data_IF_449556423595
#
_entry.id   IF_449556423595
#
_cell.length_a   1.000
_cell.length_b   1.000
_cell.length_c   1.000
_cell.angle_alpha   90.00
_cell.angle_beta   90.00
_cell.angle_gamma   90.00
#
_symmetry.space_group_name_H-M   'P 1'
#
loop_
_entity.id
_entity.type
_entity.pdbx_description
1 polymer ?
#
# COMPACT_ATOMS: atom_id res chain seq x y z
N UNK A 1 -25.32 7.92 -21.65
CA UNK A 1 -24.27 7.79 -20.42
C UNK A 1 -24.01 8.95 -19.86
N UNK A 2 -24.71 9.53 -19.15
CA UNK A 2 -24.01 10.68 -18.38
C UNK A 2 -23.24 10.52 -17.35
N UNK A 3 -24.04 9.94 -16.70
CA UNK A 3 -23.74 9.24 -15.17
C UNK A 3 -21.97 9.05 -15.12
N UNK A 4 -21.36 8.42 -15.68
CA UNK A 4 -20.26 7.81 -15.84
C UNK A 4 -19.26 9.00 -16.18
N UNK A 5 -19.27 9.92 -16.80
CA UNK A 5 -18.91 11.39 -17.16
C UNK A 5 -18.66 11.76 -15.54
N UNK A 6 -19.60 12.02 -15.03
CA UNK A 6 -19.80 12.73 -13.45
C UNK A 6 -18.88 12.08 -12.45
N UNK A 7 -19.42 10.26 -12.50
CA UNK A 7 -18.64 9.32 -11.11
C UNK A 7 -17.50 8.78 -11.33
N UNK A 8 -17.05 8.91 -12.88
CA UNK A 8 -15.55 8.05 -13.19
C UNK A 8 -15.10 8.28 -14.95
N UNK A 9 -14.98 9.83 -14.71
CA UNK A 9 -14.25 10.36 -15.77
C UNK A 9 -13.20 9.85 -16.53
N UNK A 10 -12.51 9.39 -15.61
CA UNK A 10 -11.17 8.59 -16.46
C UNK A 10 -11.28 7.55 -16.70
N UNK A 11 -12.20 6.99 -16.05
CA UNK A 11 -12.74 5.42 -16.54
C UNK A 11 -13.60 5.66 -17.90
N UNK A 12 -14.51 5.99 -18.02
CA UNK A 12 -15.34 6.49 -19.08
C UNK A 12 -15.03 6.95 -20.20
N UNK A 13 -13.96 8.02 -19.81
CA UNK A 13 -13.25 8.70 -21.33
C UNK A 13 -11.58 8.83 -20.74
N UNK A 14 -11.19 7.77 -20.86
CA UNK A 14 -9.64 7.95 -20.26
C UNK A 14 -8.74 8.80 -21.01
N UNK A 15 -9.16 8.92 -22.60
CA UNK A 15 -8.12 10.16 -23.32
C UNK A 15 -6.86 9.50 -23.56
N UNK A 16 -5.91 10.46 -23.44
CA UNK A 16 -4.40 10.55 -23.03
C UNK A 16 -3.73 9.92 -21.75
N UNK A 17 -5.34 9.85 -20.56
CA UNK A 17 -4.78 9.47 -18.96
C UNK A 17 -4.89 7.92 -19.40
N UNK A 18 -4.91 7.14 -19.64
CA UNK A 18 -4.96 5.98 -19.82
C UNK A 18 -4.33 4.88 -19.05
N UNK A 19 -2.95 5.67 -19.24
CA UNK A 19 -1.64 4.34 -18.47
C UNK A 19 -1.24 5.30 -16.80
N UNK A 20 -1.97 6.55 -17.00
CA UNK A 20 -1.79 7.12 -15.26
C UNK A 20 -2.99 6.08 -14.65
N UNK A 21 -4.51 6.36 -15.35
CA UNK A 21 -5.32 5.25 -14.79
C UNK A 21 -4.64 3.45 -14.58
N UNK A 22 -3.94 3.07 -15.58
CA UNK A 22 -3.60 1.74 -15.34
C UNK A 22 -2.51 1.43 -14.40
N UNK A 23 -1.58 2.53 -13.97
CA UNK A 23 -0.68 2.95 -13.22
C UNK A 23 -1.16 2.71 -11.86
N UNK A 24 -2.74 3.73 -11.59
CA UNK A 24 -3.41 3.40 -10.20
C UNK A 24 -4.03 2.27 -9.83
N UNK A 25 -4.39 1.40 -11.06
CA UNK A 25 -5.29 0.45 -10.56
C UNK A 25 -4.26 -0.61 -9.96
N UNK A 26 -2.58 -0.42 -11.02
CA UNK A 26 -1.32 -1.62 -10.48
C UNK A 26 -1.04 -1.03 -8.67
N UNK A 27 -1.14 0.46 -8.51
CA UNK A 27 -0.59 0.51 -7.49
C UNK A 27 -1.91 0.30 -6.01
N UNK A 28 -3.29 0.51 -6.52
CA UNK A 28 -4.98 -0.31 -5.69
C UNK A 28 -3.87 -1.71 -5.80
N UNK A 29 -4.11 -1.90 -6.79
CA UNK A 29 -3.71 -3.72 -6.29
C UNK A 29 -2.62 -3.94 -5.50
N UNK A 30 -1.73 -3.65 -5.77
CA UNK A 30 0.07 -3.65 -5.01
C UNK A 30 -0.52 -3.53 -3.84
N UNK A 31 -1.18 -2.34 -3.33
CA UNK A 31 -1.94 -2.04 -1.87
C UNK A 31 -2.46 -2.82 -0.91
N UNK A 32 -3.17 -3.47 -1.75
CA UNK A 32 -4.59 -4.55 -1.55
C UNK A 32 -3.91 -5.31 -1.17
N UNK A 33 -2.67 -6.34 -2.23
CA UNK A 33 -1.82 -7.42 -2.19
C UNK A 33 -0.88 -7.17 0.07
N UNK A 34 -0.18 -6.11 0.06
CA UNK A 34 0.43 -5.45 0.89
C UNK A 34 -0.16 -5.54 1.84
N UNK A 35 -1.56 -5.38 1.96
CA UNK A 35 -2.80 -5.19 2.97
C UNK A 35 -2.37 -6.21 3.84
N UNK A 36 -3.17 -7.09 2.72
CA UNK A 36 -3.70 -8.18 3.03
C UNK A 36 -2.77 -9.47 3.54
N UNK A 37 -1.47 -8.98 2.77
CA UNK A 37 -0.35 -10.31 3.14
C UNK A 37 0.48 -9.26 4.67
N UNK A 38 0.20 -8.22 5.13
CA UNK A 38 0.70 -7.72 6.04
C UNK A 38 0.50 -8.07 7.40
N UNK A 39 0.09 -9.53 7.61
CA UNK A 39 -0.40 -10.09 8.41
C UNK A 39 -1.73 -9.46 9.68
N UNK A 40 -1.96 -8.29 9.18
CA UNK A 40 -3.19 -7.44 10.39
C UNK A 40 -4.19 -8.11 10.70
N UNK A 41 -4.21 -9.20 10.17
CA UNK A 41 -5.89 -9.76 9.92
C UNK A 41 -5.82 -10.94 10.59
N UNK A 42 -4.01 -11.79 10.64
CA UNK A 42 -4.22 -13.07 11.24
C UNK A 42 -3.48 -13.26 12.44
N UNK A 43 -4.64 -12.33 13.84
CA UNK A 43 -4.15 -12.55 14.54
C UNK A 43 -4.88 -13.54 15.42
N UNK A 44 -6.07 -14.29 15.04
CA UNK A 44 -7.06 -15.22 15.30
C UNK A 44 -6.93 -16.63 14.80
N UNK A 45 -7.96 -17.25 15.19
CA UNK A 45 -7.75 -18.59 14.97
C UNK A 45 -9.19 -18.98 13.45
N UNK A 46 -9.55 -18.18 14.15
CA UNK A 46 -11.47 -18.48 13.78
C UNK A 46 -11.68 -17.42 12.28
N UNK A 47 -10.74 -16.45 11.66
CA UNK A 47 -10.67 -15.35 11.03
C UNK A 47 -9.47 -15.42 9.89
N UNK A 48 -9.53 -14.77 8.92
CA UNK A 48 -8.97 -14.02 8.21
C UNK A 48 -9.43 -13.64 6.70
N UNK A 49 -8.30 -12.77 6.11
CA UNK A 49 -8.48 -12.12 4.97
C UNK A 49 -7.42 -12.72 3.94
N UNK A 50 -8.43 -13.18 2.94
CA UNK A 50 -7.72 -13.72 2.01
C UNK A 50 -7.63 -12.55 0.49
N UNK A 51 -6.71 -12.33 -0.38
CA UNK A 51 -6.98 -11.36 -1.78
C UNK A 51 -7.63 -12.58 -2.99
N UNK A 52 -8.36 -12.25 -3.47
CA UNK A 52 -8.89 -13.34 -4.43
C UNK A 52 -8.26 -12.44 -5.83
N UNK A 53 -7.50 -12.57 -6.94
CA UNK A 53 -6.90 -11.70 -7.99
C UNK A 53 -6.97 -12.21 -9.02
N UNK A 54 -8.04 -13.09 -9.21
CA UNK A 54 -8.74 -13.27 -10.60
C UNK A 54 -8.99 -11.92 -11.80
N UNK A 55 -9.43 -10.64 -11.16
CA UNK A 55 -9.41 -9.66 -11.89
C UNK A 55 -8.18 -8.61 -12.33
N UNK A 56 -7.20 -8.91 -11.86
CA UNK A 56 -6.04 -8.25 -11.77
C UNK A 56 -5.16 -7.90 -12.93
N UNK A 57 -5.16 -9.17 -14.01
CA UNK A 57 -4.31 -9.86 -15.39
C UNK A 57 -6.03 -9.98 -16.32
N UNK A 58 -6.97 -9.98 -16.04
CA UNK A 58 -8.05 -9.88 -17.03
C UNK A 58 -8.03 -9.39 -18.12
N UNK A 59 -8.50 -9.68 -19.01
CA UNK A 59 -8.37 -8.98 -20.48
C UNK A 59 -9.91 -9.45 -20.69
N UNK A 60 -10.78 -8.25 -21.26
CA UNK A 60 -11.87 -8.17 -21.62
C UNK A 60 -11.79 -9.52 -23.14
N UNK A 61 -12.81 -10.28 -23.35
CA UNK A 61 -12.70 -10.74 -24.34
C UNK A 61 -13.35 -9.89 -26.05
N UNK A 62 -12.70 -10.60 -26.83
CA UNK A 62 -13.17 -9.66 -28.43
C UNK A 62 -13.36 -11.02 -29.14
N UNK A 63 -14.31 -10.27 -30.02
CA UNK A 63 -15.17 -11.06 -30.99
C UNK A 63 -14.07 -11.19 -31.79
N UNK A 64 -14.70 -12.19 -33.46
CA UNK A 64 -13.80 -12.50 -34.47
C UNK A 64 -13.05 -11.51 -35.19
N UNK A 65 -13.89 -9.96 -35.09
CA UNK A 65 -13.20 -9.15 -35.86
C UNK A 65 -12.18 -8.28 -34.80
N UNK A 66 -11.92 -8.53 -33.36
CA UNK A 66 -11.19 -8.02 -32.48
C UNK A 66 -11.72 -6.59 -32.08
N UNK A 67 -12.75 -6.68 -32.42
CA UNK A 67 -13.75 -5.68 -31.23
C UNK A 67 -13.72 -6.16 -30.13
N UNK A 68 -14.21 -5.55 -29.03
CA UNK A 68 -14.61 -5.86 -27.58
C UNK A 68 -15.95 -6.65 -27.74
N UNK A 69 -15.68 -7.63 -27.17
CA UNK A 69 -17.11 -8.28 -26.95
C UNK A 69 -17.84 -7.28 -25.55
N UNK A 70 -19.20 -6.84 -26.32
CA UNK A 70 -20.09 -6.10 -25.66
C UNK A 70 -21.18 -6.67 -24.94
N UNK A 71 -21.10 -8.19 -24.75
CA UNK A 71 -21.85 -9.07 -24.30
C UNK A 71 -21.72 -9.06 -22.86
N UNK A 72 -20.35 -8.86 -22.20
CA UNK A 72 -19.86 -8.71 -21.44
C UNK A 72 -20.15 -7.84 -20.52
N UNK A 73 -21.07 -6.68 -21.16
CA UNK A 73 -21.24 -5.11 -20.72
C UNK A 73 -22.67 -4.79 -20.25
N UNK A 74 -23.01 -4.42 -19.32
CA UNK A 74 -24.74 -3.53 -19.24
C UNK A 74 -24.18 -2.53 -20.35
N UNK A 75 -25.87 -1.66 -20.71
CA UNK A 75 -25.93 -0.83 -22.20
C UNK A 75 -25.44 0.21 -21.74
N UNK A 76 -24.62 0.69 -20.16
CA UNK A 76 -23.73 1.87 -20.15
C UNK A 76 -22.65 1.89 -20.20
N UNK A 77 -21.89 0.48 -21.00
CA UNK A 77 -20.59 -0.23 -21.66
C UNK A 77 -19.56 0.18 -20.61
N UNK A 78 -19.98 -0.16 -19.02
CA UNK A 78 -19.00 0.01 -18.13
C UNK A 78 -19.36 -1.18 -17.26
N UNK A 79 -20.42 -1.43 -15.99
CA UNK A 79 -20.64 -2.29 -15.63
C UNK A 79 -20.57 -3.98 -16.31
N UNK A 80 -20.27 -4.66 -15.32
CA UNK A 80 -20.61 -6.42 -16.40
C UNK A 80 -22.30 -6.18 -16.15
N UNK A 81 -22.23 -6.91 -17.43
CA UNK A 81 -23.84 -7.60 -17.88
C UNK A 81 -24.13 -8.83 -17.15
N UNK A 82 -25.11 -9.10 -17.15
CA UNK A 82 -25.22 -10.59 -16.67
C UNK A 82 -24.05 -11.73 -16.79
N UNK A 83 -23.95 -11.80 -18.28
CA UNK A 83 -22.70 -12.81 -18.78
C UNK A 83 -21.70 -12.33 -18.55
N UNK A 84 -21.10 -11.07 -18.21
CA UNK A 84 -20.05 -10.62 -17.35
C UNK A 84 -19.95 -10.77 -15.55
N UNK A 85 -21.16 -10.67 -15.07
CA UNK A 85 -21.06 -11.05 -13.44
C UNK A 85 -21.34 -12.38 -13.50
N UNK A 86 -21.86 -13.47 -14.35
CA UNK A 86 -21.66 -15.06 -14.61
C UNK A 86 -19.99 -15.28 -14.43
N UNK A 87 -19.52 -15.30 -15.63
CA UNK A 87 -17.76 -15.50 -15.94
C UNK A 87 -17.10 -14.62 -14.31
N UNK A 88 -17.55 -13.60 -14.04
CA UNK A 88 -16.53 -13.13 -12.70
C UNK A 88 -16.91 -14.26 -11.35
N UNK A 89 -18.02 -14.55 -11.26
CA UNK A 89 -18.25 -15.43 -10.02
C UNK A 89 -18.11 -16.98 -10.04
N UNK A 90 -17.78 -17.24 -11.91
CA UNK A 90 -17.33 -18.85 -11.77
C UNK A 90 -15.62 -18.53 -11.22
N UNK A 91 -15.31 -17.06 -11.74
CA UNK A 91 -13.91 -17.28 -11.93
C UNK A 91 -13.04 -17.11 -10.01
N UNK A 92 -14.53 -16.43 -9.48
CA UNK A 92 -13.70 -16.12 -7.91
C UNK A 92 -14.41 -17.70 -7.25
N UNK A 93 -15.30 -18.33 -7.30
CA UNK A 93 -14.95 -19.62 -7.16
C UNK A 93 -13.81 -20.38 -7.35
N UNK A 94 -13.14 -20.53 -8.50
CA UNK A 94 -12.22 -21.14 -8.89
C UNK A 94 -11.11 -20.84 -7.68
N UNK A 95 -11.11 -19.12 -7.66
CA UNK A 95 -9.96 -18.70 -6.82
C UNK A 95 -10.28 -19.44 -5.44
N UNK A 96 -11.70 -18.85 -4.79
CA UNK A 96 -11.44 -19.66 -3.59
C UNK A 96 -10.81 -21.02 -3.16
N UNK A 97 -11.24 -22.14 -4.10
CA UNK A 97 -10.51 -23.58 -4.39
C UNK A 97 -8.73 -23.67 -5.23
N UNK A 98 -7.76 -22.45 -4.89
CA UNK A 98 -7.05 -22.41 -5.22
C UNK A 98 -6.08 -22.33 -4.10
N UNK A 99 -4.85 -22.69 -3.73
CA UNK A 99 -3.96 -22.64 -3.16
C UNK A 99 -3.98 -20.73 -2.79
N UNK A 100 -3.56 -20.35 -1.49
CA UNK A 100 -2.94 -18.99 -0.84
C UNK A 100 -1.08 -19.07 -2.03
N UNK A 101 -1.22 -17.98 -2.75
CA UNK A 101 -0.10 -17.96 -3.48
C UNK A 101 -0.17 -18.79 -4.59
N UNK A 102 -1.24 -19.65 -5.21
CA UNK A 102 -1.10 -20.14 -6.66
C UNK A 102 -3.03 -19.61 -7.45
N UNK A 103 -3.13 -18.81 -6.36
CA UNK A 103 -4.34 -17.90 -7.29
C UNK A 103 -4.41 -17.25 -8.64
N UNK A 104 -4.97 -17.55 -9.39
CA UNK A 104 -5.49 -17.59 -10.99
C UNK A 104 -5.38 -15.63 -11.05
N UNK A 105 -4.68 -14.82 -12.09
CA UNK A 105 -4.82 -13.36 -11.76
C UNK A 105 -5.98 -12.99 -13.01
N UNK A 106 -6.71 -14.25 -13.64
CA UNK A 106 -7.54 -13.64 -14.87
C UNK A 106 -8.72 -14.44 -14.66
N UNK A 107 -10.01 -14.16 -15.81
CA UNK A 107 -11.19 -15.35 -15.76
C UNK A 107 -10.95 -16.07 -17.24
N UNK A 108 -11.74 -16.96 -17.02
CA UNK A 108 -11.36 -17.88 -18.35
C UNK A 108 -13.22 -18.30 -18.61
N UNK A 109 -13.69 -17.38 -19.53
CA UNK A 109 -14.83 -17.49 -20.23
C UNK A 109 -15.43 -18.56 -20.94
N UNK A 110 -16.50 -19.38 -20.55
CA UNK A 110 -16.16 -20.78 -21.29
C UNK A 110 -15.67 -21.87 -20.80
N UNK A 111 -14.59 -22.05 -19.99
CA UNK A 111 -14.76 -23.13 -19.05
C UNK A 111 -15.31 -23.50 -18.01
N UNK A 112 -15.27 -24.33 -17.98
CA UNK A 112 -16.41 -25.16 -16.54
C UNK A 112 -15.67 -24.81 -15.77
N UNK A 113 -16.23 -24.42 -14.25
CA UNK A 113 -15.67 -24.31 -12.66
C UNK A 113 -15.07 -25.63 -12.27
N UNK A 114 -14.38 -25.33 -11.69
CA UNK A 114 -13.56 -26.15 -10.75
C UNK A 114 -14.18 -26.73 -9.63
N UNK A 115 -13.89 -28.16 -9.10
CA UNK A 115 -14.64 -28.89 -8.38
C UNK A 115 -13.66 -29.05 -7.17
N UNK A 116 -13.73 -28.98 -5.76
CA UNK A 116 -13.20 -29.01 -4.96
C UNK A 116 -12.76 -30.75 -4.60
N UNK A 117 -11.18 -30.46 -4.35
CA UNK A 117 -10.77 -31.83 -4.12
C UNK A 117 -11.65 -33.02 -2.67
N UNK A 118 -11.71 -34.35 -2.87
CA UNK A 118 -12.32 -34.63 -2.11
C UNK A 118 -10.91 -34.74 -0.42
N UNK A 119 -9.71 -34.75 -0.95
CA UNK A 119 -8.97 -34.58 0.45
C UNK A 119 -8.96 -33.34 0.67
N UNK A 120 -9.41 -32.33 0.23
CA UNK A 120 -9.02 -30.54 0.79
C UNK A 120 -9.93 -30.06 0.23
N UNK A 121 -11.35 -30.33 1.10
CA UNK A 121 -12.80 -29.95 0.86
C UNK A 121 -13.21 -28.62 0.89
N UNK A 122 -12.21 -28.18 1.23
CA UNK A 122 -12.44 -25.95 2.41
C UNK A 122 -12.33 -25.31 1.42
N UNK A 123 -12.24 -24.46 1.56
CA UNK A 123 -11.84 -22.91 0.53
C UNK A 123 -10.57 -22.77 1.01
N UNK A 124 -9.47 -22.53 0.13
CA UNK A 124 -8.49 -22.29 0.35
C UNK A 124 -7.70 -20.53 1.68
N UNK A 125 -7.15 -20.63 2.79
CA UNK A 125 -7.28 -19.74 3.51
C UNK A 125 -5.41 -20.08 3.72
N UNK A 126 -4.68 -19.02 4.49
CA UNK A 126 -3.72 -18.92 4.81
C UNK A 126 -3.11 -20.37 5.70
N UNK A 127 -4.02 -20.55 6.14
CA UNK A 127 -3.18 -22.10 6.84
C UNK A 127 -3.77 -22.83 6.43
N UNK A 128 -4.57 -23.35 5.23
CA UNK A 128 -4.51 -25.51 4.71
C UNK A 128 -3.62 -24.97 3.09
N UNK A 129 -2.97 -23.28 2.98
CA UNK A 129 -2.38 -23.36 1.86
C UNK A 129 -0.79 -23.99 1.81
N UNK A 130 -0.26 -24.94 1.56
CA UNK A 130 0.76 -25.36 1.53
C UNK A 130 1.47 -24.82 0.98
N UNK A 131 2.70 -23.84 1.84
CA UNK A 131 3.93 -22.82 1.40
C UNK A 131 3.92 -24.23 0.03
N UNK A 132 4.21 -23.66 -1.46
CA UNK A 132 5.05 -24.71 -1.76
C UNK A 132 6.60 -24.09 -1.86
N UNK A 133 7.34 -24.69 -1.52
CA UNK A 133 8.91 -24.12 -0.88
C UNK A 133 9.67 -23.76 -2.22
N UNK A 134 10.00 -22.73 -2.14
CA UNK A 134 10.21 -22.18 -3.72
C UNK A 134 10.05 -21.15 -4.38
N UNK A 135 8.30 -20.91 -3.95
CA UNK A 135 7.27 -19.89 -4.53
C UNK A 135 7.90 -18.46 -4.35
N UNK A 136 7.73 -18.73 -2.89
CA UNK A 136 7.73 -17.11 -2.18
C UNK A 136 9.10 -16.41 -2.33
N UNK A 137 10.17 -17.30 -2.54
CA UNK A 137 11.20 -16.88 -3.06
C UNK A 137 11.64 -16.39 -3.96
N UNK A 138 10.75 -16.88 -5.39
CA UNK A 138 11.32 -16.14 -6.55
C UNK A 138 10.02 -14.73 -7.14
N UNK A 139 8.55 -14.56 -6.01
CA UNK A 139 8.52 -13.62 -6.20
C UNK A 139 8.42 -12.32 -5.39
N UNK A 140 9.33 -12.61 -4.21
CA UNK A 140 10.20 -11.62 -3.72
C UNK A 140 10.92 -10.94 -4.72
N UNK A 141 11.87 -12.44 -5.22
CA UNK A 141 12.94 -11.67 -6.15
C UNK A 141 12.40 -10.91 -7.24
N UNK A 142 11.03 -11.31 -7.48
CA UNK A 142 11.23 -10.41 -9.04
C UNK A 142 10.32 -8.91 -8.80
N UNK A 143 9.83 -9.06 -7.26
CA UNK A 143 9.07 -7.55 -6.70
C UNK A 143 10.14 -6.99 -6.30
N UNK A 144 11.95 -7.49 -6.13
CA UNK A 144 13.30 -6.41 -5.70
C UNK A 144 13.43 -5.69 -7.09
N UNK A 145 13.58 -6.78 -8.13
CA UNK A 145 14.25 -6.49 -9.66
C UNK A 145 13.16 -5.28 -10.27
N UNK A 146 11.64 -5.78 -9.82
CA UNK A 146 10.71 -4.77 -10.06
C UNK A 146 11.05 -3.20 -10.10
N UNK A 147 11.56 -3.28 -8.64
CA UNK A 147 11.76 -2.10 -7.65
C UNK A 147 13.14 -1.40 -8.16
N UNK A 148 14.02 -1.65 -9.49
CA UNK A 148 15.08 -1.29 -9.31
C UNK A 148 15.06 -0.67 -10.61
N UNK A 149 15.35 1.36 -10.61
CA UNK A 149 15.03 1.78 -12.04
C UNK A 149 16.03 1.34 -12.39
N UNK A 150 16.09 1.69 -14.08
CA UNK A 150 16.91 1.33 -15.04
C UNK A 150 17.96 1.77 -14.70
N UNK A 151 18.84 1.15 -14.64
CA UNK A 151 20.47 1.67 -14.66
C UNK A 151 21.11 2.65 -15.61
N UNK A 152 20.59 3.60 -16.37
CA UNK A 152 20.44 4.50 -17.23
C UNK A 152 20.65 5.77 -16.48
N UNK A 153 20.29 6.06 -15.47
CA UNK A 153 20.49 7.10 -14.70
C UNK A 153 21.92 6.93 -13.94
N UNK A 154 22.90 8.04 -14.37
CA UNK A 154 23.96 8.49 -13.90
C UNK A 154 23.54 9.07 -12.31
N UNK A 155 23.68 7.86 -11.37
CA UNK A 155 23.96 8.09 -10.11
C UNK A 155 25.45 8.24 -9.58
N UNK A 156 25.40 9.65 -9.11
CA UNK A 156 26.74 10.07 -8.92
C UNK A 156 27.43 8.71 -7.48
N UNK A 157 28.21 8.17 -7.83
CA UNK A 157 28.95 7.26 -6.80
C UNK A 157 29.11 7.42 -5.51
N UNK A 158 28.70 7.49 -4.45
CA UNK A 158 28.65 8.35 -3.51
C UNK A 158 29.96 7.23 -2.55
N UNK A 159 31.23 7.68 -2.60
CA UNK A 159 32.61 7.63 -2.18
C UNK A 159 32.15 7.79 -0.67
N UNK A 160 32.92 6.45 0.03
CA UNK A 160 33.18 6.17 1.84
C UNK A 160 33.22 7.22 2.43
N UNK A 161 33.39 8.68 2.16
CA UNK A 161 34.07 10.06 2.61
C UNK A 161 32.80 10.63 3.17
N UNK A 162 31.47 10.11 3.09
CA UNK A 162 30.08 11.28 3.58
C UNK A 162 29.46 10.59 4.69
N UNK A 163 29.61 9.47 5.71
CA UNK A 163 29.55 8.36 6.81
C UNK A 163 30.12 9.19 7.96
N UNK A 164 31.27 9.18 7.68
CA UNK A 164 31.90 9.98 8.85
C UNK A 164 31.69 11.72 8.91
N UNK A 165 31.32 12.47 7.67
CA UNK A 165 30.61 13.81 7.75
C UNK A 165 28.86 13.63 8.51
N UNK A 166 28.16 12.54 8.48
CA UNK A 166 26.73 12.63 9.00
C UNK A 166 26.95 12.63 10.42
N UNK A 167 27.99 11.67 10.80
CA UNK A 167 27.96 10.99 12.65
C UNK A 167 28.57 12.95 13.17
N UNK A 168 29.61 13.13 12.36
CA UNK A 168 30.36 14.78 13.13
C UNK A 168 29.45 15.58 13.38
N UNK A 169 28.23 15.88 12.13
CA UNK A 169 26.99 16.96 11.80
C UNK A 169 26.16 16.22 12.84
N UNK A 170 25.34 15.29 13.58
CA UNK A 170 25.04 14.99 14.18
C UNK A 170 25.87 15.30 15.61
N UNK A 171 27.12 14.96 16.14
CA UNK A 171 27.67 15.09 17.38
C UNK A 171 27.86 16.70 17.55
N UNK A 172 28.14 17.76 16.26
CA UNK A 172 27.83 19.04 16.62
C UNK A 172 26.71 19.47 17.22
N UNK A 173 25.43 19.18 16.65
CA UNK A 173 23.84 19.09 16.57
C UNK A 173 23.86 19.38 17.92
N UNK A 174 24.13 18.05 18.42
CA UNK A 174 24.02 17.52 19.83
C UNK A 174 24.80 18.24 20.69
N UNK A 175 26.12 19.07 20.37
CA UNK A 175 26.66 20.03 21.60
C UNK A 175 26.07 21.19 21.61
N UNK A 176 25.35 21.87 19.96
CA UNK A 176 24.64 23.04 20.12
C UNK A 176 23.22 23.05 20.78
N UNK A 177 22.51 22.27 21.20
CA UNK A 177 21.50 21.73 21.65
C UNK A 177 21.52 21.58 23.05
N UNK A 178 22.53 20.74 23.33
CA UNK A 178 22.77 21.22 25.09
C UNK A 178 23.68 21.84 25.38
N UNK A 179 24.58 22.97 24.82
CA UNK A 179 24.43 24.02 25.24
C UNK A 179 23.64 25.42 25.11
N UNK A 180 22.63 25.43 24.22
CA UNK A 180 21.67 25.86 24.18
C UNK A 180 20.75 25.74 25.29
N UNK A 181 20.01 24.52 25.57
CA UNK A 181 19.69 24.03 27.07
C UNK A 181 20.55 24.32 28.15
N UNK A 182 21.62 24.53 28.09
CA UNK A 182 22.06 24.50 29.39
C UNK A 182 22.52 26.14 29.54
N UNK A 183 22.33 27.27 28.39
CA UNK A 183 22.31 28.68 28.69
C UNK A 183 21.19 29.19 28.90
N UNK A 184 19.80 28.04 28.49
CA UNK A 184 18.33 28.83 28.52
C UNK A 184 18.11 28.18 30.00
N UNK A 185 18.58 27.19 30.88
CA UNK A 185 18.45 27.12 32.31
C UNK A 185 19.35 28.19 33.01
N UNK A 186 20.40 28.77 32.67
CA UNK A 186 21.33 28.98 33.47
C UNK A 186 20.36 30.56 33.51
N UNK A 187 20.51 31.56 32.43
CA UNK A 187 19.57 32.88 32.14
C UNK A 187 17.58 32.48 32.95
N UNK A 188 17.52 31.24 32.84
CA UNK A 188 16.39 31.31 34.00
C UNK A 188 16.80 31.23 35.24
N UNK A 189 17.45 30.99 35.33
CA UNK A 189 17.85 30.58 37.27
C UNK A 189 18.63 32.41 37.39
N UNK A 190 19.09 33.05 36.50
CA UNK A 190 19.59 34.38 36.83
C UNK A 190 18.00 35.20 36.86
N UNK A 191 17.17 34.81 35.60
CA UNK A 191 16.06 35.70 35.88
C UNK A 191 14.98 35.10 37.00
N UNK A 192 15.09 33.96 37.81
CA UNK A 192 14.59 33.61 38.93
C UNK A 192 15.32 34.40 40.46
N UNK A 193 16.45 34.56 39.93
CA UNK A 193 17.26 35.61 41.48
C UNK A 193 16.49 36.84 41.34
N UNK A 194 16.42 37.23 39.83
CA UNK A 194 16.47 39.22 39.81
C UNK A 194 14.39 39.14 40.73
N UNK A 195 13.92 38.06 39.98
CA UNK A 195 12.54 38.25 39.53
C UNK A 195 12.18 38.25 42.11
N UNK A 196 13.37 36.97 42.67
CA UNK A 196 13.35 36.94 43.67
C UNK A 196 13.59 38.44 44.61
N UNK A 197 14.80 38.87 44.25
CA UNK A 197 15.50 40.49 44.22
C UNK A 197 14.32 41.50 44.33
N UNK A 198 13.88 41.20 43.52
CA UNK A 198 12.90 42.25 43.03
C UNK A 198 11.32 42.77 43.76
N UNK A 199 11.12 40.85 44.30
CA UNK A 199 10.12 40.78 45.12
C UNK A 199 10.65 41.60 46.70
N UNK A 200 11.26 41.12 47.32
CA UNK A 200 11.89 41.85 48.66
C UNK A 200 12.31 42.85 48.24
N UNK A 201 12.19 43.63 47.47
CA UNK A 201 12.77 45.29 47.23
C UNK A 201 11.72 45.75 47.57
N UNK A 202 10.50 45.11 47.33
CA UNK A 202 8.85 45.66 47.38
C UNK A 202 8.65 45.55 48.83
N UNK A 203 8.56 45.92 50.17
CA UNK A 203 8.61 45.65 51.13
C UNK A 203 8.23 47.25 51.36
N UNK A 204 6.58 47.82 51.59
CA UNK A 204 6.58 48.70 52.20
C UNK A 204 6.87 48.88 54.01
N UNK A 205 7.46 50.34 53.75
CA UNK A 205 7.89 50.31 55.28
C UNK A 205 6.65 50.91 55.96
N UNK A 206 6.27 50.05 56.85
CA UNK A 206 5.47 50.14 57.77
C UNK A 206 5.28 50.92 58.85
N UNK A 207 5.45 52.49 59.21
CA UNK A 207 5.87 53.48 59.89
C UNK A 207 4.64 52.93 60.66
N UNK A 208 5.35 52.83 62.32
CA UNK A 208 4.36 52.44 63.50
C UNK A 208 3.52 54.34 63.71
N UNK A 209 2.04 54.27 64.19
CA UNK A 209 1.14 54.97 65.14
C UNK A 209 0.35 54.41 65.13
#
# INVERSE_FOLDING_TARGET
MISHSFTCRCGAFPGDNKDELKALVIQYQNGLEDLVDSGRYDTRDDFTVVNQPFLSETKIPVNDDNSTDLDYFAPDCFHFSELGQEVAASALWDNMIEPVGQKRTYWRPGEPSECPDTEEPYFYTKKNSKRVEGFGSYRQQTRQENRQPDANTRAHQFSSTSVAGIVIGALCIMIVVSLSVYYLKQKRKQNSVERYQLLQGSSPNYTEI
#
